data_IF_805648983451
#
_entry.id   IF_805648983451
#
_cell.length_a   1.000
_cell.length_b   1.000
_cell.length_c   1.000
_cell.angle_alpha   90.00
_cell.angle_beta   90.00
_cell.angle_gamma   90.00
#
_symmetry.space_group_name_H-M   'P 1'
#
loop_
_entity.id
_entity.type
_entity.pdbx_description
1 polymer ?
#
# COMPACT_ATOMS: atom_id res chain seq x y z
N UNK A 1 -20.04 -26.19 -46.42
CA UNK A 1 -19.85 -27.12 -47.50
C UNK A 1 -20.51 -25.94 -48.70
N UNK A 2 -20.28 -25.47 -49.54
CA UNK A 2 -19.79 -25.62 -50.57
C UNK A 2 -19.21 -24.02 -51.08
N UNK A 3 -17.97 -23.96 -51.01
CA UNK A 3 -16.72 -23.76 -52.55
C UNK A 3 -17.24 -22.49 -53.81
N UNK A 4 -16.45 -21.67 -53.14
CA UNK A 4 -15.72 -20.68 -54.16
C UNK A 4 -16.46 -20.80 -55.81
N UNK A 5 -16.20 -20.01 -56.91
CA UNK A 5 -16.22 -19.94 -57.63
C UNK A 5 -14.77 -18.60 -58.48
N UNK A 6 -13.85 -18.93 -59.15
CA UNK A 6 -13.01 -17.82 -59.96
C UNK A 6 -13.10 -16.87 -60.85
N UNK A 7 -12.43 -15.52 -60.86
CA UNK A 7 -12.10 -14.80 -61.87
C UNK A 7 -11.67 -15.59 -62.93
N UNK A 8 -11.06 -14.81 -64.21
CA UNK A 8 -10.03 -14.48 -64.69
C UNK A 8 -10.39 -12.87 -65.51
N UNK A 9 -9.65 -11.79 -65.16
CA UNK A 9 -8.33 -11.42 -66.22
C UNK A 9 -8.66 -11.12 -67.42
N UNK A 10 -8.31 -10.19 -68.40
CA UNK A 10 -7.10 -8.71 -67.86
C UNK A 10 -7.35 -8.14 -69.49
N UNK A 11 -6.70 -7.10 -69.84
CA UNK A 11 -4.66 -6.46 -69.72
C UNK A 11 -5.31 -4.94 -69.90
N UNK A 12 -4.47 -4.27 -69.29
CA UNK A 12 -3.34 -3.82 -69.52
C UNK A 12 -3.03 -2.64 -70.66
N UNK A 13 -2.65 -1.55 -70.49
CA UNK A 13 -1.53 -0.52 -71.26
C UNK A 13 -1.00 0.81 -70.77
N UNK A 14 0.59 0.99 -70.78
CA UNK A 14 0.99 1.99 -70.04
C UNK A 14 1.47 2.91 -70.99
N UNK A 15 2.25 4.10 -70.41
CA UNK A 15 3.15 4.88 -70.34
C UNK A 15 3.64 6.37 -69.41
N UNK A 16 4.58 6.30 -68.94
CA UNK A 16 5.05 7.11 -67.85
C UNK A 16 5.18 8.56 -68.62
N UNK A 17 5.28 9.18 -67.84
CA UNK A 17 6.56 10.52 -67.09
C UNK A 17 6.35 11.46 -65.63
N UNK A 18 7.39 11.62 -65.17
CA UNK A 18 7.22 12.09 -63.60
C UNK A 18 6.74 13.71 -63.38
N UNK A 19 6.00 13.66 -61.94
CA UNK A 19 6.49 14.59 -61.25
C UNK A 19 5.75 15.21 -60.57
N UNK A 20 5.01 14.36 -59.22
CA UNK A 20 4.44 15.27 -58.29
C UNK A 20 4.65 14.48 -57.15
N UNK A 21 5.17 14.53 -56.09
CA UNK A 21 5.02 13.75 -54.41
C UNK A 21 3.58 13.85 -54.28
N UNK A 22 3.45 13.10 -53.92
CA UNK A 22 2.30 12.97 -52.74
C UNK A 22 2.45 11.36 -52.42
N UNK A 23 2.96 11.02 -51.62
CA UNK A 23 3.21 9.46 -50.77
C UNK A 23 1.91 8.58 -50.45
N UNK A 24 1.65 7.55 -50.71
CA UNK A 24 0.35 7.08 -50.23
C UNK A 24 0.57 6.63 -48.43
N UNK A 25 -1.09 6.92 -48.22
CA UNK A 25 -0.92 5.50 -47.20
C UNK A 25 -2.08 6.44 -46.13
N UNK A 26 -3.58 6.29 -46.86
CA UNK A 26 -4.94 6.07 -46.08
C UNK A 26 -4.10 5.09 -44.66
N UNK A 27 -3.70 5.29 -43.77
CA UNK A 27 -3.99 5.07 -42.24
C UNK A 27 -5.37 5.24 -41.76
N UNK A 28 -5.95 4.30 -41.97
CA UNK A 28 -6.86 4.39 -40.97
C UNK A 28 -6.18 4.30 -39.48
N UNK A 29 -6.44 5.40 -39.03
CA UNK A 29 -6.83 6.02 -37.47
C UNK A 29 -7.34 5.61 -36.78
N UNK A 30 -7.55 4.23 -36.41
CA UNK A 30 -8.63 3.32 -35.41
C UNK A 30 -7.80 4.58 -34.27
N UNK A 31 -8.52 5.68 -33.97
CA UNK A 31 -8.88 6.17 -33.07
C UNK A 31 -9.41 4.99 -31.89
N UNK A 32 -8.85 4.08 -31.29
CA UNK A 32 -9.04 4.07 -29.78
C UNK A 32 -9.28 5.32 -29.16
N UNK A 33 -10.42 6.08 -29.15
CA UNK A 33 -10.61 6.09 -27.56
C UNK A 33 -10.11 5.66 -26.21
N UNK A 34 -8.93 5.21 -26.15
CA UNK A 34 -7.80 5.49 -25.22
C UNK A 34 -8.92 6.40 -23.96
N UNK A 35 -10.09 5.65 -23.61
CA UNK A 35 -10.70 6.44 -22.19
C UNK A 35 -9.61 6.87 -21.25
N UNK A 36 -9.09 8.05 -20.76
CA UNK A 36 -8.09 7.91 -19.83
C UNK A 36 -8.42 7.32 -18.88
N UNK A 37 -7.50 5.70 -18.84
CA UNK A 37 -7.64 4.62 -17.58
C UNK A 37 -7.64 5.88 -16.39
N UNK A 38 -9.20 5.72 -15.90
CA UNK A 38 -9.04 6.66 -14.78
C UNK A 38 -8.28 5.61 -13.94
N UNK A 39 -7.18 6.31 -13.66
CA UNK A 39 -6.12 5.66 -12.98
C UNK A 39 -7.29 4.85 -11.61
N UNK A 40 -6.54 3.39 -11.53
CA UNK A 40 -7.09 2.20 -10.48
C UNK A 40 -7.06 3.01 -9.28
N UNK A 41 -8.38 3.45 -9.20
CA UNK A 41 -8.49 3.35 -7.08
C UNK A 41 -8.73 2.16 -6.52
N UNK A 42 -7.31 1.70 -6.07
CA UNK A 42 -6.99 0.66 -5.71
C UNK A 42 -7.74 0.08 -4.65
N UNK A 43 -8.80 0.69 -4.08
CA UNK A 43 -9.51 0.71 -3.02
C UNK A 43 -11.23 0.18 -3.34
N UNK A 44 -11.27 0.85 -4.48
CA UNK A 44 -12.96 0.92 -4.99
C UNK A 44 -12.62 0.58 -6.24
N UNK A 45 -13.47 -1.46 -6.77
CA UNK A 45 -14.06 -1.47 -7.98
C UNK A 45 -15.29 -1.27 -8.60
N UNK A 46 -16.55 -0.16 -7.36
CA UNK A 46 -17.04 0.43 -8.10
C UNK A 46 -17.10 2.27 -8.17
N UNK A 47 -17.64 2.98 -8.52
CA UNK A 47 -17.40 3.80 -8.25
C UNK A 47 -16.01 5.00 -8.07
N UNK A 48 -14.90 4.44 -9.01
CA UNK A 48 -13.62 4.50 -8.57
C UNK A 48 -13.63 6.24 -8.19
N UNK A 49 -12.61 6.79 -6.80
CA UNK A 49 -12.36 7.84 -6.84
C UNK A 49 -11.50 8.27 -7.46
N UNK A 50 -10.88 9.62 -8.14
CA UNK A 50 -9.55 9.81 -8.65
C UNK A 50 -8.34 10.12 -8.10
N UNK A 51 -7.62 9.25 -8.20
CA UNK A 51 -6.29 9.30 -7.63
C UNK A 51 -5.20 9.60 -7.88
N UNK A 52 -5.06 9.73 -9.14
CA UNK A 52 -3.82 9.48 -10.35
C UNK A 52 -2.96 8.73 -10.83
N UNK A 53 -2.60 8.44 -11.83
CA UNK A 53 -1.81 7.38 -12.56
C UNK A 53 -0.53 7.50 -11.58
N UNK A 54 0.55 7.82 -11.11
CA UNK A 54 1.63 7.97 -10.62
C UNK A 54 1.10 7.64 -8.99
N UNK A 55 0.33 8.15 -8.68
CA UNK A 55 -0.22 8.30 -6.90
C UNK A 55 -0.34 6.40 -7.02
N UNK A 56 -1.12 6.02 -7.73
CA UNK A 56 -1.73 4.64 -7.72
C UNK A 56 -0.64 3.66 -8.51
N UNK A 57 0.27 4.12 -9.35
CA UNK A 57 1.77 2.85 -9.21
C UNK A 57 2.94 3.11 -8.43
N UNK A 58 2.74 4.53 -7.55
CA UNK A 58 3.35 4.02 -6.32
C UNK A 58 2.81 3.28 -4.94
N UNK A 59 1.19 3.33 -4.82
CA UNK A 59 0.78 2.36 -3.90
C UNK A 59 0.94 0.92 -4.34
N UNK A 60 0.89 0.64 -5.43
CA UNK A 60 1.32 -0.16 -6.18
C UNK A 60 2.41 -1.38 -5.83
N UNK A 61 3.34 -0.46 -6.29
CA UNK A 61 4.88 -0.42 -5.67
C UNK A 61 5.54 -1.17 -4.31
N UNK A 62 4.55 0.17 -3.61
CA UNK A 62 4.37 -0.16 -2.17
C UNK A 62 4.02 -1.07 -1.62
N UNK A 63 2.65 -1.30 -2.21
CA UNK A 63 2.26 -1.99 -1.07
C UNK A 63 1.75 -3.39 -1.55
N UNK A 64 1.52 -3.52 -2.59
CA UNK A 64 1.62 -4.65 -3.43
C UNK A 64 2.47 -5.76 -3.80
N UNK A 65 4.00 -4.59 -4.10
CA UNK A 65 4.77 -5.66 -4.92
C UNK A 65 6.26 -5.40 -3.56
N UNK A 66 5.60 -4.54 -2.40
CA UNK A 66 6.93 -4.25 -1.86
C UNK A 66 8.20 -3.34 -2.36
N UNK A 67 7.94 -2.92 -3.27
CA UNK A 67 8.82 -2.23 -3.91
C UNK A 67 9.15 -0.72 -3.72
N UNK A 68 10.02 -0.53 -2.48
CA UNK A 68 10.08 0.96 -1.63
C UNK A 68 10.78 2.09 -2.50
N UNK A 69 11.71 1.22 -3.62
CA UNK A 69 12.52 1.93 -4.31
C UNK A 69 11.40 2.94 -5.86
N UNK A 70 11.01 1.75 -6.58
CA UNK A 70 9.66 2.09 -7.12
C UNK A 70 8.53 2.93 -6.61
N UNK A 71 8.27 2.67 -5.67
CA UNK A 71 7.34 3.59 -4.97
C UNK A 71 7.72 5.10 -5.03
N UNK A 72 9.22 5.50 -4.27
CA UNK A 72 10.04 6.46 -3.88
C UNK A 72 10.05 7.07 -5.53
N UNK A 73 10.33 6.68 -6.97
CA UNK A 73 10.52 7.18 -8.38
C UNK A 73 8.82 7.61 -8.69
N UNK A 74 7.96 7.03 -8.49
CA UNK A 74 6.69 7.22 -8.76
C UNK A 74 5.75 8.68 -7.55
N UNK A 75 6.54 8.40 -6.69
CA UNK A 75 5.82 9.35 -5.80
C UNK A 75 6.55 10.91 -6.21
N UNK A 76 7.76 10.91 -6.89
CA UNK A 76 8.41 11.95 -7.20
C UNK A 76 7.94 12.86 -8.48
N UNK A 77 7.14 11.43 -9.11
CA UNK A 77 6.47 11.76 -10.14
C UNK A 77 5.31 12.76 -9.97
N UNK A 78 4.42 11.63 -8.79
CA UNK A 78 3.05 11.94 -8.26
C UNK A 78 3.44 13.67 -7.97
N UNK A 79 4.27 14.03 -7.04
CA UNK A 79 4.53 15.13 -6.26
C UNK A 79 4.48 16.57 -7.45
N UNK A 80 5.20 16.19 -8.69
CA UNK A 80 4.81 17.40 -9.82
C UNK A 80 3.71 17.14 -10.85
N UNK A 81 3.39 16.28 -11.20
CA UNK A 81 1.87 15.95 -11.70
C UNK A 81 0.32 15.95 -11.06
N UNK A 82 0.99 15.74 -9.96
CA UNK A 82 -0.65 15.32 -9.27
C UNK A 82 -0.97 15.96 -7.79
N UNK A 83 -0.20 17.57 -8.03
CA UNK A 83 0.05 18.09 -6.79
C UNK A 83 -1.20 18.15 -5.52
N UNK A 84 -2.13 17.83 -5.41
CA UNK A 84 -3.50 17.91 -5.04
C UNK A 84 -3.88 16.67 -4.55
N UNK A 85 -2.83 15.33 -4.70
CA UNK A 85 -3.25 14.00 -4.36
C UNK A 85 -2.83 13.81 -3.12
N UNK A 86 -3.74 13.88 -2.11
CA UNK A 86 -2.94 13.24 -0.65
C UNK A 86 -2.72 12.44 -0.69
N UNK A 87 -3.08 11.18 -0.77
CA UNK A 87 -2.08 9.83 -1.00
C UNK A 87 -1.03 10.05 -0.77
N UNK A 88 -0.38 10.10 -2.18
CA UNK A 88 1.06 10.57 -2.50
C UNK A 88 1.87 11.33 -1.32
N UNK A 89 1.41 11.97 -0.46
CA UNK A 89 2.39 13.05 0.49
C UNK A 89 2.36 12.18 1.53
N UNK A 90 0.91 11.30 1.76
CA UNK A 90 1.39 10.66 2.64
C UNK A 90 2.06 9.44 2.61
N UNK A 91 1.93 8.54 1.00
CA UNK A 91 2.96 7.39 1.27
C UNK A 91 4.67 8.11 1.45
N UNK A 92 4.44 9.34 1.27
CA UNK A 92 6.01 10.20 1.23
C UNK A 92 6.69 10.56 2.65
N UNK A 93 4.98 10.67 3.39
CA UNK A 93 5.45 10.80 4.71
C UNK A 93 5.89 9.45 5.79
N UNK A 94 4.92 8.69 5.12
CA UNK A 94 5.75 6.81 5.51
C UNK A 94 6.75 6.71 5.18
N UNK A 95 7.46 7.00 3.99
CA UNK A 95 8.57 6.79 3.34
C UNK A 95 10.12 7.58 4.61
N UNK A 96 9.39 8.68 4.97
CA UNK A 96 9.98 9.39 5.56
C UNK A 96 10.17 9.24 6.99
N UNK A 97 9.08 8.34 7.77
CA UNK A 97 8.97 8.32 9.17
C UNK A 97 9.71 6.99 9.16
N UNK A 98 9.94 5.94 8.28
CA UNK A 98 10.45 4.93 7.92
C UNK A 98 12.19 4.88 8.30
N UNK A 99 12.80 5.85 7.56
CA UNK A 99 14.06 5.87 6.88
C UNK A 99 14.56 7.16 8.06
N UNK A 100 13.85 7.17 8.87
CA UNK A 100 13.57 8.55 10.43
C UNK A 100 14.47 9.72 9.53
N UNK A 101 13.55 10.62 8.36
CA UNK A 101 13.70 11.48 7.73
C UNK A 101 12.37 12.97 8.23
N UNK A 102 13.17 13.05 9.73
CA UNK A 102 12.07 14.38 10.73
C UNK A 102 11.63 15.35 9.66
N UNK A 103 12.42 15.71 8.94
CA UNK A 103 11.95 17.19 8.60
C UNK A 103 11.29 16.67 7.19
N UNK A 104 11.56 16.05 6.24
CA UNK A 104 10.42 15.28 5.09
C UNK A 104 9.21 14.58 5.75
N UNK A 105 9.41 13.97 6.76
CA UNK A 105 7.97 13.68 7.93
C UNK A 105 6.94 14.92 8.00
N UNK A 106 7.94 15.72 8.41
CA UNK A 106 7.13 17.06 8.83
C UNK A 106 6.48 17.69 8.06
N UNK A 107 7.42 17.93 6.61
CA UNK A 107 7.09 18.29 5.52
C UNK A 107 5.63 17.79 4.72
N UNK A 108 5.72 16.32 4.43
CA UNK A 108 4.54 15.64 3.90
C UNK A 108 3.98 15.36 4.51
N UNK A 109 3.73 15.49 6.13
CA UNK A 109 2.77 15.48 6.98
C UNK A 109 1.82 16.76 6.63
N UNK A 110 2.15 17.73 6.33
CA UNK A 110 1.77 19.23 6.13
C UNK A 110 1.00 19.19 4.93
N UNK A 111 1.78 18.78 3.94
CA UNK A 111 1.07 18.74 2.29
C UNK A 111 0.40 17.48 2.56
N UNK A 112 0.02 16.45 3.45
CA UNK A 112 -1.25 15.11 3.29
C UNK A 112 -2.34 16.32 4.04
N UNK A 113 -2.01 17.29 4.99
CA UNK A 113 -3.04 17.71 5.50
C UNK A 113 -3.99 19.20 5.24
N UNK A 114 -2.72 19.69 3.75
CA UNK A 114 -3.11 21.33 3.33
C UNK A 114 -4.33 20.40 2.17
N UNK A 115 -3.84 18.98 1.18
CA UNK A 115 -4.22 18.74 0.32
C UNK A 115 -5.18 17.87 0.58
N UNK A 116 -5.87 17.73 1.45
CA UNK A 116 -7.11 16.84 2.46
C UNK A 116 -7.97 18.20 2.66
N UNK A 117 -7.37 18.57 3.30
CA UNK A 117 -8.39 19.98 3.72
C UNK A 117 -8.97 20.66 2.53
N UNK A 118 -8.58 20.76 1.17
CA UNK A 118 -8.80 21.00 0.03
C UNK A 118 -9.37 20.39 -0.47
N UNK A 119 -9.63 18.97 -0.94
CA UNK A 119 -10.15 17.65 -1.40
C UNK A 119 -11.45 17.86 -0.68
N UNK A 120 -11.81 18.53 0.27
CA UNK A 120 -13.16 18.15 1.26
C UNK A 120 -14.14 18.66 0.16
N UNK A 121 -13.63 19.93 -0.40
CA UNK A 121 -14.83 20.68 -1.03
C UNK A 121 -15.30 19.82 -2.40
N UNK A 122 -14.96 18.76 -3.58
CA UNK A 122 -14.91 17.92 -4.21
C UNK A 122 -15.21 17.05 -4.17
N UNK A 123 -14.81 16.00 -2.85
CA UNK A 123 -14.33 15.26 -2.13
C UNK A 123 -14.46 14.77 -0.77
N UNK A 124 -15.69 15.24 0.09
CA UNK A 124 -15.85 15.24 1.27
C UNK A 124 -15.39 13.68 1.40
N UNK A 125 -15.77 12.77 1.19
CA UNK A 125 -15.07 11.75 1.77
C UNK A 125 -13.66 11.43 2.08
N UNK A 126 -12.57 11.50 1.04
CA UNK A 126 -11.83 11.32 1.06
C UNK A 126 -11.01 12.78 1.53
N UNK A 127 -11.66 13.93 1.58
CA UNK A 127 -10.87 15.30 2.13
C UNK A 127 -10.81 14.76 3.47
N UNK A 128 -11.74 14.63 4.08
CA UNK A 128 -11.97 14.11 5.09
C UNK A 128 -10.92 13.31 6.13
N UNK A 129 -11.16 12.06 5.28
CA UNK A 129 -10.01 10.95 5.92
C UNK A 129 -8.48 11.55 5.66
N UNK A 130 -8.10 12.18 4.71
CA UNK A 130 -6.74 12.84 4.74
C UNK A 130 -6.82 13.71 5.22
N UNK A 131 -7.29 14.44 6.01
CA UNK A 131 -7.47 15.58 7.17
C UNK A 131 -7.15 14.88 8.37
N UNK A 132 -7.58 13.52 8.63
CA UNK A 132 -7.50 12.73 9.65
C UNK A 132 -6.06 12.24 9.38
N UNK A 133 -5.57 11.46 8.59
CA UNK A 133 -4.26 11.01 8.46
C UNK A 133 -3.29 12.31 8.16
N UNK A 134 -3.36 13.45 7.91
CA UNK A 134 -2.37 14.25 7.99
C UNK A 134 -2.48 15.07 9.39
N UNK A 135 -3.15 14.90 10.26
CA UNK A 135 -3.51 15.04 11.99
C UNK A 135 -2.79 13.85 12.59
N UNK A 136 -2.95 12.90 12.06
CA UNK A 136 -2.15 11.49 12.86
C UNK A 136 -0.37 11.56 12.32
N UNK A 137 -0.46 11.84 11.60
CA UNK A 137 1.27 12.09 10.85
C UNK A 137 1.95 13.18 11.75
N UNK A 138 1.45 14.74 11.79
CA UNK A 138 1.57 15.47 12.83
C UNK A 138 1.56 15.11 14.05
N UNK A 139 0.89 14.24 14.80
CA UNK A 139 1.27 13.80 15.84
C UNK A 139 2.26 12.79 15.95
N UNK A 140 2.28 11.84 15.07
CA UNK A 140 3.79 11.78 15.27
C UNK A 140 5.16 12.46 15.34
N UNK A 141 4.77 13.45 14.30
CA UNK A 141 5.85 14.30 14.42
C UNK A 141 6.56 14.98 15.76
N UNK A 142 5.21 15.58 15.73
CA UNK A 142 5.21 15.82 17.99
C UNK A 142 5.99 14.63 18.56
N UNK A 143 5.34 13.80 18.58
CA UNK A 143 5.97 12.58 19.42
C UNK A 143 7.53 12.29 19.24
N UNK A 144 7.91 12.15 18.06
CA UNK A 144 9.40 11.82 17.39
C UNK A 144 10.25 13.47 18.09
N UNK A 145 9.59 14.56 17.74
CA UNK A 145 10.64 15.40 17.90
C UNK A 145 10.59 15.85 19.57
N UNK A 146 9.70 15.98 20.23
CA UNK A 146 9.36 16.12 21.83
C UNK A 146 9.71 15.40 22.96
N UNK A 147 9.64 14.15 22.56
CA UNK A 147 9.45 12.83 23.30
C UNK A 147 8.81 12.84 23.30
N UNK A 148 7.84 11.66 24.07
CA UNK A 148 6.71 11.24 25.04
C UNK A 148 6.13 12.51 26.21
N UNK A 149 7.37 12.78 26.69
CA UNK A 149 7.06 13.71 27.90
C UNK A 149 6.45 15.18 27.70
N UNK A 150 7.03 15.92 26.59
CA UNK A 150 6.30 17.55 26.26
C UNK A 150 5.32 16.87 25.22
N UNK A 151 5.77 15.91 24.35
CA UNK A 151 4.52 15.81 23.19
C UNK A 151 3.45 15.02 24.08
N UNK A 152 3.29 14.64 24.83
CA UNK A 152 2.03 13.53 24.82
C UNK A 152 0.16 14.56 24.69
N UNK A 153 0.95 15.65 25.47
CA UNK A 153 -0.58 16.69 25.33
C UNK A 153 -1.02 16.92 24.02
N UNK A 154 -0.08 18.06 23.20
CA UNK A 154 -0.08 18.45 21.93
C UNK A 154 -0.34 16.98 20.80
N UNK A 155 -0.15 16.20 21.12
CA UNK A 155 -0.18 14.73 20.30
C UNK A 155 -1.86 13.98 20.29
N UNK A 156 -2.20 14.03 21.67
CA UNK A 156 -3.51 13.78 21.82
C UNK A 156 -4.52 14.83 21.38
N UNK A 157 -4.07 15.87 21.46
CA UNK A 157 -5.41 17.31 20.40
C UNK A 157 -5.04 16.62 19.47
N UNK A 158 -4.18 16.34 18.63
CA UNK A 158 -4.09 15.92 17.17
C UNK A 158 -5.31 14.53 17.25
N UNK A 159 -5.03 13.82 17.74
CA UNK A 159 -5.77 12.47 18.08
C UNK A 159 -7.58 12.84 18.06
N UNK A 160 -7.51 13.40 19.07
CA UNK A 160 -8.84 14.44 18.95
C UNK A 160 -9.44 14.21 17.31
N UNK A 161 -8.50 15.39 16.90
CA UNK A 161 -9.03 15.93 15.42
C UNK A 161 -9.03 14.64 14.27
N UNK A 162 -8.12 13.44 14.67
CA UNK A 162 -8.03 12.86 14.04
C UNK A 162 -9.65 12.20 14.02
N UNK A 163 -10.35 11.72 15.14
CA UNK A 163 -11.21 10.99 15.00
C UNK A 163 -12.50 11.73 14.67
N UNK A 164 -12.61 12.81 14.98
CA UNK A 164 -13.21 14.73 14.27
C UNK A 164 -13.28 14.11 12.64
N UNK A 165 -12.01 14.04 12.09
CA UNK A 165 -12.65 13.69 10.95
C UNK A 165 -13.11 12.82 10.20
N UNK A 166 -12.35 11.38 10.71
CA UNK A 166 -13.36 9.93 10.57
C UNK A 166 -14.52 9.92 10.58
N UNK A 167 -15.06 10.64 12.14
CA UNK A 167 -16.53 11.05 11.93
C UNK A 167 -17.11 11.49 10.74
N UNK A 168 -16.43 12.50 10.44
CA UNK A 168 -17.09 13.04 9.34
C UNK A 168 -17.08 12.04 8.07
N UNK A 169 -15.53 11.61 7.66
CA UNK A 169 -15.86 10.61 6.68
C UNK A 169 -16.89 9.47 6.73
N UNK A 170 -16.72 9.24 7.63
CA UNK A 170 -17.83 7.97 7.90
C UNK A 170 -19.20 8.02 7.50
N UNK A 171 -19.82 9.58 7.95
CA UNK A 171 -21.18 10.04 7.85
C UNK A 171 -21.36 9.75 6.36
N UNK A 172 -20.41 10.06 5.32
CA UNK A 172 -20.66 10.35 3.81
C UNK A 172 -20.94 8.63 3.45
N UNK A 173 -19.73 7.66 3.66
CA UNK A 173 -19.64 6.34 3.31
C UNK A 173 -19.17 5.40 4.64
N UNK A 174 -20.04 5.11 5.65
CA UNK A 174 -19.24 4.10 6.42
C UNK A 174 -18.85 2.96 6.71
N UNK A 175 -19.52 2.36 4.86
CA UNK A 175 -18.88 1.27 4.47
C UNK A 175 -17.78 1.39 3.22
N UNK A 176 -16.96 2.77 3.39
CA UNK A 176 -16.03 3.11 2.31
C UNK A 176 -15.18 2.20 2.77
N UNK A 177 -14.28 1.30 1.46
CA UNK A 177 -13.22 0.14 1.60
C UNK A 177 -12.02 1.25 1.64
N UNK A 178 -11.88 2.10 1.49
CA UNK A 178 -10.19 2.63 1.96
C UNK A 178 -10.28 3.89 3.62
N UNK A 179 -11.36 4.35 3.59
CA UNK A 179 -11.65 4.38 4.85
C UNK A 179 -11.65 3.34 5.79
N UNK A 180 -12.59 2.17 5.42
CA UNK A 180 -12.63 1.05 6.77
C UNK A 180 -10.84 0.82 6.62
N UNK A 181 -10.27 0.31 5.78
CA UNK A 181 -8.80 0.15 5.77
C UNK A 181 -7.67 1.25 6.96
N UNK A 182 -7.82 2.33 6.77
CA UNK A 182 -7.20 3.01 7.16
C UNK A 182 -7.53 3.02 8.63
N UNK A 183 -8.81 3.32 9.41
CA UNK A 183 -9.70 3.38 10.17
C UNK A 183 -9.15 2.26 10.93
N UNK A 184 -9.29 0.89 10.31
CA UNK A 184 -9.03 -0.53 11.14
C UNK A 184 -7.64 -0.51 11.38
N UNK A 185 -6.80 -0.03 10.74
CA UNK A 185 -5.45 -0.27 10.72
C UNK A 185 -4.94 0.61 12.11
N UNK A 186 -5.84 1.92 12.10
CA UNK A 186 -5.08 2.42 13.46
C UNK A 186 -5.97 2.05 14.67
N UNK A 187 -7.43 1.73 14.67
CA UNK A 187 -8.08 1.48 15.35
C UNK A 187 -7.03 -0.13 16.09
N UNK A 188 -6.66 -0.84 15.20
CA UNK A 188 -6.01 -2.11 15.74
C UNK A 188 -4.75 -1.91 16.56
N UNK A 189 -3.50 -0.45 15.80
CA UNK A 189 -2.90 -0.53 16.69
C UNK A 189 -2.84 0.03 17.88
N UNK A 190 -3.95 0.71 18.25
CA UNK A 190 -4.44 1.23 19.28
C UNK A 190 -4.98 0.24 20.41
N UNK A 191 -5.88 -0.42 19.92
CA UNK A 191 -6.03 -1.63 20.23
C UNK A 191 -5.45 -2.35 21.52
N UNK A 192 -3.79 -2.87 20.66
CA UNK A 192 -2.50 -3.76 21.06
C UNK A 192 -2.04 -2.67 21.98
N UNK A 193 -2.19 -1.64 22.35
CA UNK A 193 -1.53 -0.62 23.01
C UNK A 193 -2.54 0.20 23.77
N UNK A 194 -3.54 -0.13 23.95
CA UNK A 194 -4.46 0.86 25.10
C UNK A 194 -6.28 -0.68 25.18
N UNK A 195 -6.45 -0.01 26.56
CA UNK A 195 -7.61 -1.18 26.95
C UNK A 195 -8.58 -0.75 26.52
N UNK A 196 -8.97 -0.14 25.43
CA UNK A 196 -10.11 0.60 25.18
C UNK A 196 -10.97 0.55 23.93
N UNK A 197 -9.88 -0.30 23.23
CA UNK A 197 -10.30 -0.74 21.97
C UNK A 197 -10.64 -2.34 21.62
N UNK A 198 -11.56 -2.79 21.02
CA UNK A 198 -11.44 -4.27 20.76
C UNK A 198 -11.09 -4.45 19.69
N UNK A 199 -9.78 -5.54 19.63
CA UNK A 199 -9.08 -5.81 18.72
C UNK A 199 -10.02 -6.82 17.56
N UNK A 200 -11.49 -7.45 18.02
CA UNK A 200 -12.22 -8.45 17.16
C UNK A 200 -13.60 -7.59 16.59
N UNK A 201 -13.54 -6.40 16.83
CA UNK A 201 -14.67 -5.10 16.24
C UNK A 201 -13.45 -4.74 14.99
N UNK A 202 -12.35 -4.35 14.98
CA UNK A 202 -11.47 -3.89 14.18
C UNK A 202 -11.51 -4.63 13.33
N UNK A 203 -11.00 -5.72 13.68
CA UNK A 203 -10.88 -6.95 12.89
C UNK A 203 -11.82 -7.46 11.82
N UNK A 204 -13.35 -7.67 12.46
CA UNK A 204 -14.89 -8.02 11.91
C UNK A 204 -14.94 -6.36 10.75
N UNK A 205 -14.41 -5.55 10.75
CA UNK A 205 -14.82 -4.58 10.66
C UNK A 205 -13.80 -4.19 9.09
N UNK A 206 -12.37 -4.54 9.02
CA UNK A 206 -11.93 -4.72 8.48
C UNK A 206 -12.15 -5.62 7.12
N UNK A 207 -12.63 -7.30 7.52
CA UNK A 207 -12.89 -7.71 6.96
C UNK A 207 -13.96 -7.74 5.90
N UNK A 208 -15.23 -7.29 6.07
CA UNK A 208 -16.23 -6.84 5.89
C UNK A 208 -16.10 -5.33 5.04
N UNK A 209 -15.44 -4.35 4.99
CA UNK A 209 -15.52 -3.44 4.32
C UNK A 209 -14.47 -2.74 4.10
N UNK A 210 -13.32 -3.56 4.38
CA UNK A 210 -11.87 -2.52 3.58
C UNK A 210 -11.53 -3.56 2.50
N UNK A 211 -10.64 -2.23 1.72
CA UNK A 211 -10.29 -3.03 0.86
C UNK A 211 -8.75 -2.47 -0.18
N UNK A 212 -7.67 -2.46 -0.61
CA UNK A 212 -7.96 -3.92 -1.03
C UNK A 212 -7.58 -4.94 -0.07
N UNK A 213 -8.04 -6.57 -0.32
CA UNK A 213 -8.04 -7.66 0.02
C UNK A 213 -6.59 -7.80 0.88
N UNK A 214 -5.56 -7.86 0.23
CA UNK A 214 -4.18 -8.16 0.93
C UNK A 214 -3.66 -7.57 1.95
N UNK A 215 -4.43 -6.08 1.67
CA UNK A 215 -3.84 -5.36 2.99
C UNK A 215 -4.81 -5.47 4.01
N UNK A 216 -6.18 -5.78 3.76
CA UNK A 216 -7.11 -6.34 5.04
C UNK A 216 -6.19 -7.13 5.48
N UNK A 217 -5.96 -8.46 4.59
CA UNK A 217 -5.52 -10.35 5.12
C UNK A 217 -3.92 -9.40 6.16
N UNK A 218 -3.02 -8.81 5.37
CA UNK A 218 -1.74 -7.78 5.98
C UNK A 218 -2.02 -7.45 6.73
N UNK A 219 -2.98 -7.02 7.58
CA UNK A 219 -3.20 -6.04 8.79
C UNK A 219 -3.86 -6.73 9.78
N UNK A 220 -4.82 -7.86 9.56
CA UNK A 220 -5.92 -8.43 10.43
C UNK A 220 -4.02 -10.11 10.80
N UNK A 221 -3.51 -10.06 10.36
CA UNK A 221 -2.20 -10.83 10.54
C UNK A 221 -1.21 -10.22 11.33
N UNK A 222 -0.96 -9.16 11.30
CA UNK A 222 -0.11 -8.10 12.29
C UNK A 222 -0.97 -7.83 13.45
N UNK A 223 -2.07 -7.82 13.32
CA UNK A 223 -3.47 -7.79 14.85
C UNK A 223 -2.70 -9.21 15.55
N UNK A 224 -3.13 -10.35 14.89
CA UNK A 224 -3.03 -11.36 15.63
C UNK A 224 -1.71 -11.93 15.93
N UNK A 225 -0.69 -11.84 15.35
CA UNK A 225 0.80 -11.39 15.58
C UNK A 225 0.65 -11.08 17.26
N UNK A 226 0.27 -9.95 17.52
CA UNK A 226 0.49 -8.92 18.56
C UNK A 226 -0.08 -9.56 19.83
N UNK A 227 -1.58 -9.75 19.22
CA UNK A 227 -2.32 -10.68 19.98
C UNK A 227 -1.98 -12.22 20.76
N UNK A 228 -0.47 -12.68 19.78
CA UNK A 228 0.44 -13.49 20.09
C UNK A 228 -0.85 -15.04 19.56
N UNK A 229 -1.61 -14.73 18.72
CA UNK A 229 -2.76 -15.90 18.53
C UNK A 229 -1.91 -15.91 17.22
N UNK A 230 -0.67 -16.79 16.82
CA UNK A 230 0.16 -17.14 15.52
C UNK A 230 -0.43 -18.14 14.71
N UNK A 231 -1.43 -19.15 15.43
CA UNK A 231 -1.62 -19.50 14.19
C UNK A 231 -3.12 -19.06 13.41
N UNK A 232 -3.96 -17.57 14.01
CA UNK A 232 -4.70 -17.01 13.18
C UNK A 232 -3.65 -16.24 12.10
N UNK A 233 -2.75 -15.25 12.55
CA UNK A 233 -1.81 -14.87 12.28
C UNK A 233 -1.35 -15.63 10.76
N UNK A 234 -0.61 -16.96 11.29
CA UNK A 234 -0.40 -16.93 9.90
C UNK A 234 -1.36 -17.65 8.35
N UNK A 235 -2.36 -18.02 8.61
CA UNK A 235 -3.92 -17.94 8.14
C UNK A 235 -3.76 -16.49 7.07
N UNK A 236 -4.14 -15.59 8.01
CA UNK A 236 -4.01 -14.10 6.96
C UNK A 236 -2.69 -13.99 6.28
N UNK A 237 -1.51 -13.81 6.97
CA UNK A 237 -0.10 -13.65 6.14
C UNK A 237 -0.55 -14.90 5.09
N UNK A 238 -1.15 -16.09 5.22
CA UNK A 238 -0.85 -16.90 3.97
C UNK A 238 -1.74 -16.56 2.53
N UNK A 239 -3.17 -15.77 3.37
CA UNK A 239 -4.21 -15.73 2.59
C UNK A 239 -3.99 -14.17 1.89
N UNK A 240 -2.61 -12.95 2.47
CA UNK A 240 -2.20 -11.96 1.85
C UNK A 240 -1.46 -12.45 0.85
N UNK A 241 -0.40 -13.43 0.95
CA UNK A 241 0.69 -14.03 -0.11
C UNK A 241 -0.17 -14.81 -1.75
N UNK A 242 -1.98 -15.01 -1.29
CA UNK A 242 -2.50 -15.53 -2.91
C UNK A 242 -1.82 -14.50 -3.93
N UNK A 243 -2.07 -13.35 -3.53
CA UNK A 243 -1.95 -11.92 -4.41
C UNK A 243 -1.27 -11.17 -4.59
N UNK A 244 0.12 -11.29 -3.32
CA UNK A 244 1.26 -10.91 -3.39
C UNK A 244 2.47 -11.52 -3.27
N UNK A 245 2.14 -12.91 -3.88
CA UNK A 245 3.30 -14.23 -3.78
C UNK A 245 4.66 -13.61 -3.56
N UNK A 246 5.18 -12.60 -4.23
CA UNK A 246 6.68 -12.12 -4.21
C UNK A 246 7.41 -11.14 -3.90
N UNK A 247 5.86 -10.80 -2.62
CA UNK A 247 6.48 -9.92 -1.79
C UNK A 247 6.78 -9.35 -0.08
N UNK A 248 7.94 -9.27 -0.41
CA UNK A 248 8.98 -9.60 0.72
C UNK A 248 8.55 -9.01 1.86
N UNK A 249 7.42 -7.93 2.27
CA UNK A 249 7.26 -7.55 3.31
C UNK A 249 6.31 -8.62 4.40
N UNK A 250 5.27 -9.47 3.23
CA UNK A 250 4.45 -10.67 3.79
C UNK A 250 5.37 -11.70 4.07
N UNK A 251 6.29 -11.90 3.34
CA UNK A 251 7.25 -13.00 3.77
C UNK A 251 7.73 -12.70 4.85
N UNK A 252 8.51 -11.53 5.20
CA UNK A 252 8.40 -11.26 6.86
C UNK A 252 8.12 -11.19 7.77
N UNK A 253 6.86 -10.62 7.46
CA UNK A 253 5.91 -10.87 8.52
C UNK A 253 5.50 -12.39 9.11
N UNK A 254 5.36 -13.06 8.05
CA UNK A 254 5.39 -14.79 8.05
C UNK A 254 6.63 -14.80 8.69
N UNK A 255 7.77 -14.37 8.51
CA UNK A 255 9.07 -15.58 9.20
C UNK A 255 8.74 -14.52 10.46
N UNK A 256 8.42 -13.62 10.70
CA UNK A 256 8.23 -12.85 12.48
C UNK A 256 7.12 -14.21 13.33
N UNK A 257 6.14 -14.14 12.60
CA UNK A 257 5.11 -14.81 13.39
C UNK A 257 5.82 -16.71 13.76
N UNK A 258 6.43 -16.97 12.48
CA UNK A 258 6.32 -18.39 12.70
C UNK A 258 7.60 -18.07 13.19
N UNK A 259 8.81 -17.21 13.85
CA UNK A 259 9.69 -17.13 14.64
C UNK A 259 9.11 -17.08 16.07
N UNK A 260 8.41 -16.50 16.17
CA UNK A 260 7.79 -16.30 17.43
C UNK A 260 6.96 -17.58 18.18
N UNK A 261 6.32 -17.96 17.05
CA UNK A 261 5.11 -19.40 17.96
C UNK A 261 6.52 -20.07 17.84
N UNK A 262 7.34 -20.52 17.17
CA UNK A 262 8.69 -21.45 17.49
C UNK A 262 9.25 -21.27 18.55
N UNK A 263 9.65 -19.98 18.88
CA UNK A 263 9.88 -19.81 20.74
C UNK A 263 8.58 -20.12 21.41
N UNK A 264 7.56 -20.39 21.49
CA UNK A 264 6.26 -20.68 22.19
C UNK A 264 6.58 -22.26 22.74
N UNK A 265 6.86 -22.54 20.93
CA UNK A 265 6.63 -24.44 21.28
C UNK A 265 7.92 -25.05 21.04
N UNK A 266 8.80 -24.02 21.43
CA UNK A 266 10.20 -24.95 21.26
C UNK A 266 10.48 -25.75 19.75
N UNK A 267 9.82 -25.65 18.47
CA UNK A 267 9.65 -26.12 17.84
C UNK A 267 11.18 -26.14 16.71
N UNK A 268 11.68 -26.57 16.14
CA UNK A 268 12.86 -26.77 15.64
C UNK A 268 12.26 -26.12 14.01
N UNK A 269 11.34 -27.08 13.70
CA UNK A 269 10.58 -26.83 11.95
C UNK A 269 10.27 -26.07 11.75
N UNK A 270 9.87 -24.99 12.64
CA UNK A 270 9.25 -23.41 13.05
C UNK A 270 10.17 -22.47 13.04
N UNK A 271 11.20 -22.67 13.14
CA UNK A 271 12.19 -21.68 13.01
C UNK A 271 13.05 -22.06 11.71
N UNK A 272 13.25 -23.27 11.01
CA UNK A 272 13.53 -23.82 9.87
C UNK A 272 12.19 -22.87 8.59
N UNK A 273 10.96 -23.08 8.95
CA UNK A 273 10.21 -22.21 8.29
C UNK A 273 10.43 -20.57 8.27
N UNK A 274 10.82 -20.39 9.14
CA UNK A 274 10.73 -18.76 9.66
C UNK A 274 11.83 -18.37 8.70
N UNK A 275 13.20 -19.32 9.07
CA UNK A 275 14.59 -18.60 8.48
C UNK A 275 14.44 -18.61 6.37
N UNK A 276 13.20 -19.82 5.94
CA UNK A 276 13.40 -20.05 4.93
C UNK A 276 12.38 -18.61 4.30
N UNK A 277 11.48 -18.01 5.03
CA UNK A 277 10.26 -16.73 4.78
C UNK A 277 11.81 -15.31 4.91
N UNK A 278 12.65 -15.57 6.05
CA UNK A 278 13.31 -14.27 5.75
C UNK A 278 14.22 -14.45 4.46
N UNK A 279 14.72 -15.34 3.91
CA UNK A 279 15.23 -15.88 2.96
C UNK A 279 14.89 -15.22 2.18
N UNK A 280 13.34 -15.54 1.43
CA UNK A 280 12.50 -15.48 0.65
C UNK A 280 12.56 -13.73 0.64
N UNK A 281 12.12 -13.00 1.88
CA UNK A 281 11.71 -11.70 1.78
C UNK A 281 13.60 -11.30 1.32
N UNK A 282 14.47 -11.30 1.93
CA UNK A 282 16.02 -10.91 1.57
C UNK A 282 16.40 -10.94 -0.20
N UNK A 283 15.63 -12.45 -0.74
CA UNK A 283 15.52 -12.01 -2.70
C UNK A 283 15.39 -10.72 -3.45
N UNK A 284 14.32 -9.65 -2.30
CA UNK A 284 14.38 -8.46 -3.02
C UNK A 284 15.01 -7.45 -2.02
N UNK A 285 16.31 -7.38 -1.45
CA UNK A 285 16.31 -6.78 -0.35
C UNK A 285 16.85 -5.64 -1.54
N UNK A 286 17.07 -5.30 -2.57
CA UNK A 286 17.49 -4.17 -3.50
C UNK A 286 16.51 -3.38 -2.90
N UNK A 287 15.05 -3.79 -3.46
CA UNK A 287 14.24 -2.74 -3.27
C UNK A 287 13.45 -2.34 -1.49
N UNK A 288 13.82 -2.93 -0.90
CA UNK A 288 13.74 -2.47 0.61
C UNK A 288 14.65 -1.29 0.90
N UNK A 289 13.81 -0.54 1.99
CA UNK A 289 14.97 0.56 2.92
C UNK A 289 16.39 -0.37 3.78
N UNK A 290 17.06 0.41 3.50
CA UNK A 290 18.42 -0.33 4.34
C UNK A 290 18.44 -0.97 5.53
N UNK A 291 17.38 0.44 6.29
CA UNK A 291 17.23 -0.33 8.08
C UNK A 291 16.55 -1.25 8.25
N UNK A 292 15.39 -1.55 7.34
CA UNK A 292 14.56 -2.93 6.99
C UNK A 292 15.51 -4.43 6.89
N UNK A 293 16.16 -4.00 5.91
CA UNK A 293 17.24 -5.43 5.19
C UNK A 293 17.92 -5.78 6.62
N UNK A 294 18.63 -4.15 7.41
CA UNK A 294 19.31 -4.95 8.51
C UNK A 294 18.72 -5.46 9.67
N UNK A 295 17.59 -5.06 9.65
CA UNK A 295 16.81 -5.68 10.85
C UNK A 295 16.00 -7.42 10.42
N UNK A 296 15.78 -7.68 8.99
CA UNK A 296 15.32 -8.59 8.64
C UNK A 296 16.58 -9.94 8.85
N UNK A 297 18.32 -9.18 8.34
CA UNK A 297 19.29 -10.35 8.27
C UNK A 297 19.51 -10.21 10.27
N UNK A 298 19.01 -9.65 11.25
CA UNK A 298 19.16 -9.45 11.90
C UNK A 298 18.21 -10.68 12.86
N UNK A 299 16.88 -10.62 12.44
CA UNK A 299 15.68 -11.26 12.99
C UNK A 299 15.95 -12.88 12.41
N UNK A 300 16.62 -13.23 10.91
CA UNK A 300 16.72 -13.73 10.66
C UNK A 300 17.97 -14.78 11.25
N UNK A 301 19.12 -14.22 11.57
CA UNK A 301 20.26 -14.85 12.10
C UNK A 301 19.93 -15.29 13.35
N UNK A 302 19.27 -14.39 13.96
CA UNK A 302 18.20 -14.73 15.60
C UNK A 302 17.66 -16.43 15.53
N UNK A 303 17.01 -16.23 14.48
CA UNK A 303 16.18 -17.62 14.32
C UNK A 303 17.37 -18.51 14.05
N UNK A 304 18.18 -18.73 13.01
CA UNK A 304 19.00 -19.87 12.77
C UNK A 304 19.53 -19.98 14.45
N UNK A 305 20.33 -18.87 15.16
CA UNK A 305 21.22 -19.31 16.65
C UNK A 305 20.25 -20.06 17.19
N UNK A 306 18.79 -19.72 17.58
CA UNK A 306 18.09 -20.51 17.80
C UNK A 306 17.11 -22.11 17.81
N UNK A 307 17.63 -22.22 16.20
CA UNK A 307 17.58 -23.37 15.71
C UNK A 307 18.80 -24.54 16.20
N UNK A 308 19.98 -23.60 16.21
CA UNK A 308 21.17 -24.70 16.91
C UNK A 308 21.03 -24.55 18.25
N UNK A 309 20.57 -23.86 18.94
CA UNK A 309 20.90 -23.60 20.64
C UNK A 309 19.36 -23.56 21.34
N UNK A 310 18.30 -24.59 20.80
CA UNK A 310 17.18 -24.61 21.89
C UNK A 310 16.70 -24.65 23.04
N UNK A 311 17.85 -24.83 23.94
CA UNK A 311 16.82 -24.33 25.21
C UNK A 311 18.17 -23.30 25.88
N UNK A 312 18.07 -21.96 25.12
CA UNK A 312 18.12 -20.55 25.60
C UNK A 312 17.34 -19.88 25.42
#
# INVERSE_FOLDING_TARGET
MTKQFFVPQSIVFAKLTDLAKVTFTAAIALNLWVSPSLAGDPFRTSKPHEIGAQTEAAFNAMFQQGDYLAADRYLKQAISSEPNEPLAYAMKASLAYGNKDWAKLENYSKKTLETGQKLIVSDPLRGNLYTAVGHFLEGAVIITRKGTVNGASPALSRLRQVYEYLDKAEAVSANDPELNLIKGYMDLMLAVNLPFASPDQAIERLEQNAAPRYLVDRGIALAYRDLKQYSQALEYANQALKTTADNPEIHYLKAQILQEQGKKEKSRQLFQEAIANFDKALTKKAQLPGNLVRQIERERSQAANRLNNPGG
#
